data_IF_354130024355
#
_entry.id   IF_354130024355
#
_cell.length_a   1.000
_cell.length_b   1.000
_cell.length_c   1.000
_cell.angle_alpha   90.00
_cell.angle_beta   90.00
_cell.angle_gamma   90.00
#
_symmetry.space_group_name_H-M   'P 1'
#
loop_
_entity.id
_entity.type
_entity.pdbx_description
1 polymer ?
#
# COMPACT_ATOMS: atom_id res chain seq x y z
N UNK A 1 -0.94 -73.11 24.14
CA UNK A 1 0.31 -73.18 23.27
C UNK A 1 0.14 -72.47 22.07
N UNK A 2 -0.59 -73.10 20.99
CA UNK A 2 -1.08 -72.96 19.82
C UNK A 2 -1.09 -71.35 19.39
N UNK A 3 -1.49 -71.04 20.13
CA UNK A 3 -2.31 -69.60 19.83
C UNK A 3 -0.92 -68.46 19.69
N UNK A 4 -0.09 -68.80 21.39
CA UNK A 4 1.09 -68.25 21.48
C UNK A 4 1.99 -68.05 19.99
N UNK A 5 2.46 -69.47 19.59
CA UNK A 5 3.21 -69.70 18.85
C UNK A 5 2.54 -68.61 17.53
N UNK A 6 1.41 -69.11 17.19
CA UNK A 6 0.91 -67.86 15.79
C UNK A 6 0.81 -66.33 16.25
N UNK A 7 0.71 -66.37 17.30
CA UNK A 7 1.05 -64.82 17.30
C UNK A 7 2.80 -64.14 17.29
N UNK A 8 3.40 -65.34 18.03
CA UNK A 8 4.50 -65.32 17.47
C UNK A 8 5.30 -64.80 16.36
N UNK A 9 4.65 -66.08 15.65
CA UNK A 9 4.68 -66.16 13.48
C UNK A 9 4.37 -65.10 13.08
N UNK A 10 3.43 -64.33 13.60
CA UNK A 10 2.69 -63.19 12.73
C UNK A 10 3.64 -61.71 12.96
N UNK A 11 4.41 -61.64 14.71
CA UNK A 11 5.30 -60.54 14.93
C UNK A 11 6.40 -60.58 14.17
N UNK A 12 7.00 -61.53 13.90
CA UNK A 12 8.27 -61.95 13.26
C UNK A 12 8.12 -61.92 11.82
N UNK A 13 6.91 -62.15 10.97
CA UNK A 13 6.47 -61.56 10.08
C UNK A 13 6.18 -60.07 9.37
N UNK A 14 5.59 -59.57 10.60
CA UNK A 14 5.28 -58.51 10.53
C UNK A 14 6.86 -57.81 10.03
N UNK A 15 7.78 -57.80 11.27
CA UNK A 15 9.04 -57.21 11.20
C UNK A 15 10.05 -57.71 9.89
N UNK A 16 9.83 -58.57 10.07
CA UNK A 16 10.60 -58.89 8.17
C UNK A 16 10.08 -57.99 7.22
N UNK A 17 8.48 -57.99 7.19
CA UNK A 17 7.97 -56.74 6.36
C UNK A 17 8.19 -55.54 6.91
N UNK A 18 8.82 -54.95 7.93
CA UNK A 18 9.04 -53.39 7.65
C UNK A 18 10.12 -53.76 7.89
N UNK A 19 11.20 -54.42 7.65
CA UNK A 19 12.68 -54.54 7.37
C UNK A 19 12.53 -54.46 5.74
N UNK A 20 11.93 -55.13 5.14
CA UNK A 20 11.66 -55.17 3.58
C UNK A 20 11.25 -53.85 3.10
N UNK A 21 10.13 -53.12 3.61
CA UNK A 21 9.84 -51.68 3.35
C UNK A 21 11.01 -50.75 3.68
N UNK A 22 11.78 -50.85 4.81
CA UNK A 22 12.74 -49.73 5.12
C UNK A 22 13.75 -50.16 3.95
N UNK A 23 14.41 -50.98 3.51
CA UNK A 23 15.42 -51.48 2.50
C UNK A 23 14.78 -51.24 1.26
N UNK A 24 13.19 -51.19 0.87
CA UNK A 24 13.03 -50.75 -0.75
C UNK A 24 12.33 -48.97 -0.48
N UNK A 25 12.13 -48.26 0.57
CA UNK A 25 12.44 -46.78 0.68
C UNK A 25 13.98 -46.61 0.55
N UNK A 26 14.62 -47.18 1.47
CA UNK A 26 16.51 -46.18 0.94
C UNK A 26 16.60 -46.31 -0.24
N UNK A 27 16.26 -48.13 -1.13
CA UNK A 27 16.72 -47.46 -2.62
C UNK A 27 15.82 -47.26 -3.58
N UNK A 28 14.66 -46.79 -2.93
CA UNK A 28 13.86 -45.69 -3.88
C UNK A 28 14.32 -44.55 -3.64
N UNK A 29 15.23 -44.09 -2.94
CA UNK A 29 15.29 -42.51 -2.31
C UNK A 29 16.60 -42.84 -3.16
N UNK A 30 17.60 -43.36 -2.78
CA UNK A 30 19.33 -43.52 -3.71
C UNK A 30 18.43 -43.82 -5.43
N UNK A 31 17.61 -44.38 -6.16
CA UNK A 31 17.35 -44.32 -7.12
C UNK A 31 17.29 -42.83 -7.49
N UNK A 32 16.18 -42.11 -7.11
CA UNK A 32 15.66 -40.71 -7.35
C UNK A 32 16.68 -39.98 -6.83
N UNK A 33 17.61 -40.07 -5.58
CA UNK A 33 18.31 -38.83 -6.06
C UNK A 33 19.62 -39.05 -7.56
N UNK A 34 19.57 -40.39 -7.66
CA UNK A 34 20.76 -40.78 -9.12
C UNK A 34 19.87 -39.96 -10.08
N UNK A 35 19.02 -39.88 -10.22
CA UNK A 35 18.39 -39.44 -11.49
C UNK A 35 18.37 -38.18 -11.60
N UNK A 36 17.95 -37.49 -9.93
CA UNK A 36 18.17 -35.90 -9.90
C UNK A 36 20.02 -35.46 -10.41
N UNK A 37 20.63 -36.18 -10.40
CA UNK A 37 22.29 -36.00 -10.30
C UNK A 37 21.84 -36.22 -11.48
N UNK A 38 21.99 -37.18 -12.34
CA UNK A 38 22.05 -36.89 -13.82
C UNK A 38 21.58 -36.41 -14.50
N UNK A 39 20.16 -35.81 -14.33
CA UNK A 39 19.29 -34.62 -14.90
C UNK A 39 20.40 -33.47 -14.45
N UNK A 40 21.07 -33.50 -13.27
CA UNK A 40 21.47 -31.54 -12.82
C UNK A 40 22.98 -31.84 -14.20
N UNK A 41 24.17 -33.59 -14.33
CA UNK A 41 24.72 -33.11 -15.33
C UNK A 41 24.29 -32.86 -16.60
N UNK A 42 23.53 -33.78 -17.30
CA UNK A 42 22.84 -33.37 -18.71
C UNK A 42 22.45 -32.00 -18.52
N UNK A 43 22.11 -31.20 -18.20
CA UNK A 43 21.45 -29.78 -18.04
C UNK A 43 22.38 -29.16 -18.11
N UNK A 44 23.54 -29.55 -17.14
CA UNK A 44 25.21 -28.48 -16.82
C UNK A 44 25.61 -28.65 -18.81
N UNK A 45 25.67 -30.19 -19.06
CA UNK A 45 26.24 -30.70 -20.41
C UNK A 45 25.53 -29.71 -21.41
N UNK A 46 24.13 -29.68 -21.62
CA UNK A 46 23.11 -29.13 -22.59
C UNK A 46 23.63 -27.19 -22.63
N UNK A 47 23.89 -26.76 -21.42
CA UNK A 47 24.03 -25.55 -21.47
C UNK A 47 25.60 -25.28 -21.59
N UNK A 48 26.78 -26.11 -21.53
CA UNK A 48 27.86 -25.48 -21.79
C UNK A 48 27.72 -26.06 -23.61
N UNK A 49 26.98 -26.92 -24.01
CA UNK A 49 26.29 -26.87 -25.54
C UNK A 49 26.24 -26.29 -26.31
N UNK A 50 25.04 -25.06 -25.35
CA UNK A 50 24.36 -24.16 -26.25
C UNK A 50 25.61 -23.15 -25.62
N UNK A 51 26.37 -22.82 -24.86
CA UNK A 51 27.14 -21.83 -24.91
C UNK A 51 28.08 -21.59 -25.69
N UNK A 52 28.41 -23.16 -26.05
CA UNK A 52 29.91 -22.87 -27.34
C UNK A 52 29.01 -22.78 -28.43
N UNK A 53 28.02 -22.99 -28.41
CA UNK A 53 27.25 -22.92 -30.35
C UNK A 53 27.15 -21.29 -30.17
N UNK A 54 26.61 -20.36 -28.87
CA UNK A 54 26.66 -19.33 -28.97
C UNK A 54 27.50 -18.45 -28.76
N UNK A 55 28.84 -19.03 -28.49
CA UNK A 55 30.30 -18.19 -28.81
C UNK A 55 30.72 -18.32 -30.08
N UNK A 56 30.56 -19.85 -30.68
CA UNK A 56 31.05 -20.27 -31.91
C UNK A 56 30.14 -19.17 -33.08
N UNK A 57 28.86 -18.87 -32.90
CA UNK A 57 27.85 -17.91 -33.41
C UNK A 57 28.33 -16.16 -33.51
N UNK A 58 28.86 -16.06 -32.40
CA UNK A 58 28.52 -14.53 -32.19
C UNK A 58 30.14 -13.94 -32.73
N UNK A 59 31.15 -14.99 -33.44
CA UNK A 59 32.40 -15.07 -34.34
C UNK A 59 31.79 -14.67 -35.79
N UNK A 60 30.10 -15.16 -36.30
CA UNK A 60 30.04 -15.39 -37.70
C UNK A 60 29.23 -14.17 -38.52
N UNK A 61 30.07 -13.47 -39.68
CA UNK A 61 29.36 -12.43 -40.53
C UNK A 61 28.60 -13.42 -41.25
N UNK A 62 26.79 -12.91 -41.18
CA UNK A 62 25.89 -13.24 -41.78
C UNK A 62 26.32 -13.39 -43.30
N UNK A 63 26.63 -14.63 -44.21
CA UNK A 63 26.85 -14.50 -45.46
C UNK A 63 25.95 -15.09 -46.58
N UNK A 64 24.34 -15.68 -45.52
CA UNK A 64 23.82 -16.89 -46.57
C UNK A 64 22.49 -16.93 -45.59
N UNK A 65 21.80 -16.91 -46.56
CA UNK A 65 20.20 -17.08 -46.31
C UNK A 65 20.22 -18.02 -44.96
N UNK A 66 20.82 -19.09 -45.35
CA UNK A 66 20.64 -20.59 -44.72
C UNK A 66 21.17 -19.89 -43.08
N UNK A 67 22.20 -19.58 -42.80
CA UNK A 67 22.80 -18.79 -41.52
C UNK A 67 21.84 -17.87 -41.11
N UNK A 68 20.82 -17.20 -41.63
CA UNK A 68 20.02 -16.05 -41.33
C UNK A 68 18.80 -17.09 -40.71
N UNK A 69 18.31 -18.23 -41.10
CA UNK A 69 17.17 -19.18 -40.82
C UNK A 69 17.60 -20.03 -39.34
N UNK A 70 19.04 -20.39 -39.43
CA UNK A 70 19.35 -20.66 -38.32
C UNK A 70 19.83 -19.96 -37.53
N UNK A 71 19.84 -18.48 -37.20
CA UNK A 71 19.90 -17.64 -36.46
C UNK A 71 19.01 -17.23 -35.61
N UNK A 72 17.54 -17.22 -36.64
CA UNK A 72 16.58 -17.31 -35.85
C UNK A 72 15.79 -18.04 -35.01
N UNK A 73 16.28 -19.33 -35.65
CA UNK A 73 15.63 -20.46 -34.75
C UNK A 73 16.44 -20.67 -33.40
N UNK A 74 17.71 -20.52 -33.75
CA UNK A 74 18.55 -20.24 -32.05
C UNK A 74 17.34 -19.16 -31.01
N UNK A 75 17.54 -18.00 -31.52
CA UNK A 75 17.03 -16.97 -30.77
C UNK A 75 15.22 -17.09 -30.69
N UNK A 76 14.52 -17.93 -31.07
CA UNK A 76 13.33 -18.43 -31.31
C UNK A 76 13.35 -19.00 -29.76
N UNK A 77 14.26 -20.55 -30.12
CA UNK A 77 14.06 -21.18 -28.90
C UNK A 77 14.58 -20.33 -27.72
N UNK A 78 15.49 -19.41 -27.62
CA UNK A 78 16.09 -18.72 -26.20
C UNK A 78 14.56 -17.73 -25.87
N UNK A 79 14.09 -17.15 -27.14
CA UNK A 79 12.87 -16.43 -26.55
C UNK A 79 11.72 -17.30 -25.93
N UNK A 80 11.24 -18.31 -26.09
CA UNK A 80 10.64 -19.66 -26.01
C UNK A 80 10.95 -20.27 -24.40
N UNK A 81 12.08 -20.62 -24.57
CA UNK A 81 12.65 -20.38 -22.45
C UNK A 81 12.35 -19.31 -21.68
N UNK A 82 12.53 -18.28 -22.16
CA UNK A 82 12.37 -17.07 -21.57
C UNK A 82 10.81 -16.37 -20.94
N UNK A 83 9.84 -16.77 -22.23
CA UNK A 83 8.40 -16.30 -22.00
C UNK A 83 8.02 -17.59 -21.20
N UNK A 84 8.67 -18.99 -20.76
CA UNK A 84 8.33 -20.02 -20.05
C UNK A 84 8.57 -19.45 -18.74
N UNK A 85 9.73 -19.44 -18.36
CA UNK A 85 10.15 -18.65 -17.08
C UNK A 85 9.46 -17.52 -16.78
N UNK A 86 9.12 -16.51 -17.93
CA UNK A 86 8.19 -15.27 -17.20
C UNK A 86 6.68 -15.98 -16.86
N UNK A 87 5.86 -16.58 -17.81
CA UNK A 87 4.93 -17.51 -17.71
C UNK A 87 4.63 -17.89 -15.75
N UNK A 88 5.77 -19.04 -15.48
CA UNK A 88 5.91 -19.40 -14.28
C UNK A 88 6.15 -18.01 -13.02
N UNK A 89 7.03 -17.26 -13.55
CA UNK A 89 7.19 -16.22 -12.35
C UNK A 89 5.75 -15.82 -12.38
N UNK A 90 4.70 -14.97 -13.26
CA UNK A 90 3.93 -14.42 -13.03
C UNK A 90 2.72 -15.59 -12.42
N UNK A 91 2.60 -16.79 -12.61
CA UNK A 91 2.07 -17.77 -12.10
C UNK A 91 2.26 -17.99 -10.16
N UNK A 92 3.58 -17.84 -10.20
CA UNK A 92 3.63 -17.87 -8.76
C UNK A 92 3.45 -16.75 -8.05
N UNK A 93 3.83 -15.48 -8.59
CA UNK A 93 3.04 -14.01 -8.13
C UNK A 93 1.90 -14.54 -7.92
N UNK A 94 0.77 -14.70 -8.57
CA UNK A 94 -0.58 -14.56 -9.00
C UNK A 94 -1.25 -15.84 -7.71
N UNK A 95 -0.14 -16.80 -7.23
CA UNK A 95 -0.25 -17.11 -6.23
C UNK A 95 -0.08 -17.30 -5.11
N UNK A 96 1.08 -16.38 -4.95
CA UNK A 96 1.41 -15.53 -3.85
C UNK A 96 0.25 -14.59 -3.47
N UNK A 97 -0.51 -13.48 -4.29
CA UNK A 97 -1.36 -12.92 -4.34
C UNK A 97 -2.94 -13.37 -3.86
N UNK A 98 -2.92 -14.53 -4.21
CA UNK A 98 -4.18 -15.06 -4.25
C UNK A 98 -4.56 -15.85 -2.62
N UNK A 99 -2.88 -16.60 -2.22
CA UNK A 99 -2.34 -16.70 -0.51
C UNK A 99 -2.87 -15.40 0.33
N UNK A 100 -2.10 -14.60 0.05
CA UNK A 100 -1.93 -13.04 0.94
C UNK A 100 -3.76 -12.58 0.81
N UNK A 101 -4.61 -12.61 0.05
CA UNK A 101 -5.62 -12.12 -0.07
C UNK A 101 -6.93 -13.09 0.98
N UNK A 102 -6.52 -14.41 0.44
CA UNK A 102 -7.33 -15.34 1.51
C UNK A 102 -6.81 -14.72 2.95
N UNK A 103 -5.58 -15.21 3.04
CA UNK A 103 -5.51 -14.61 4.57
C UNK A 103 -5.86 -13.24 5.53
N UNK A 104 -5.84 -12.32 4.24
CA UNK A 104 -6.45 -11.13 4.62
C UNK A 104 -7.99 -11.21 4.75
N UNK A 105 -8.57 -12.45 3.68
CA UNK A 105 -10.40 -12.36 3.92
C UNK A 105 -10.54 -13.09 5.23
N UNK A 106 -9.73 -14.08 5.69
CA UNK A 106 -9.76 -14.88 6.93
C UNK A 106 -9.53 -14.17 8.40
N UNK A 107 -8.40 -12.98 7.94
CA UNK A 107 -8.28 -11.86 8.87
C UNK A 107 -9.49 -11.14 9.21
N UNK A 108 -10.31 -10.65 8.34
CA UNK A 108 -11.30 -9.83 8.29
C UNK A 108 -12.66 -10.66 8.49
N UNK A 109 -12.72 -12.05 8.09
CA UNK A 109 -14.15 -12.80 8.71
C UNK A 109 -13.89 -13.11 10.28
N UNK A 110 -12.68 -13.24 10.84
CA UNK A 110 -12.50 -13.31 12.29
C UNK A 110 -12.60 -11.60 12.85
N UNK A 111 -12.36 -10.81 12.49
CA UNK A 111 -12.82 -9.19 12.82
C UNK A 111 -14.38 -9.57 12.54
N UNK A 112 -14.99 -9.56 11.99
CA UNK A 112 -16.35 -9.68 11.39
C UNK A 112 -16.96 -10.86 12.65
N UNK A 113 -16.33 -12.20 12.78
CA UNK A 113 -16.72 -12.40 13.98
C UNK A 113 -17.47 -12.31 15.05
N UNK A 114 -16.06 -11.53 15.39
CA UNK A 114 -15.79 -10.62 16.53
C UNK A 114 -16.81 -9.42 16.73
N UNK A 115 -17.30 -9.07 15.40
CA UNK A 115 -18.50 -7.86 15.52
C UNK A 115 -19.48 -8.05 16.74
N UNK A 116 -19.31 -7.54 17.24
CA UNK A 116 -20.35 -7.20 18.97
C UNK A 116 -20.62 -6.02 18.06
N UNK A 117 -22.41 -6.21 18.37
CA UNK A 117 -23.35 -5.44 17.73
C UNK A 117 -22.70 -4.06 17.60
N UNK A 118 -23.06 -2.80 16.71
CA UNK A 118 -22.88 -1.28 16.29
C UNK A 118 -23.63 -1.50 18.00
N UNK A 119 -22.51 -0.76 18.79
CA UNK A 119 -23.37 -0.32 19.93
C UNK A 119 -24.45 0.77 19.23
N UNK A 120 -25.71 1.33 19.83
CA UNK A 120 -26.72 2.42 19.22
C UNK A 120 -26.05 3.62 20.31
N UNK A 121 -25.94 4.43 19.65
CA UNK A 121 -24.71 5.82 20.13
C UNK A 121 -25.65 5.98 21.09
N UNK A 122 -25.38 6.26 22.27
CA UNK A 122 -25.88 7.54 23.31
C UNK A 122 -25.12 8.90 23.12
N UNK A 123 -25.71 9.72 22.47
CA UNK A 123 -25.86 10.97 22.05
C UNK A 123 -24.73 11.49 23.57
N UNK A 124 -23.80 12.23 23.09
CA UNK A 124 -22.47 12.48 23.97
C UNK A 124 -21.51 12.14 24.55
N UNK A 125 -21.41 10.68 24.83
CA UNK A 125 -20.24 10.09 25.63
C UNK A 125 -19.25 9.54 24.24
N UNK A 126 -18.50 10.25 24.42
CA UNK A 126 -16.93 9.79 23.53
C UNK A 126 -16.45 8.21 23.91
N UNK A 127 -15.35 7.75 22.98
CA UNK A 127 -15.15 6.32 23.58
C UNK A 127 -13.66 6.49 23.57
N UNK A 128 -12.74 5.28 24.19
CA UNK A 128 -11.26 4.72 24.36
C UNK A 128 -11.19 4.24 23.09
N UNK A 129 -10.38 4.61 22.06
CA UNK A 129 -9.83 3.71 21.19
C UNK A 129 -8.68 3.03 21.51
N UNK A 130 -8.69 1.93 20.99
CA UNK A 130 -7.61 0.71 21.51
C UNK A 130 -7.18 0.65 19.87
N UNK A 131 -5.75 0.10 20.24
CA UNK A 131 -5.34 -0.34 18.04
C UNK A 131 -4.83 -1.65 18.41
N UNK A 132 -5.13 -2.25 17.37
CA UNK A 132 -5.02 -3.95 17.44
C UNK A 132 -3.50 -4.00 17.61
N UNK A 133 -2.48 -3.36 17.36
CA UNK A 133 -0.95 -3.32 17.29
C UNK A 133 -0.59 -2.92 18.96
N UNK A 134 -1.40 -2.96 19.70
CA UNK A 134 -1.36 -2.34 20.86
C UNK A 134 -0.12 -0.94 21.24
N UNK A 135 -0.73 -0.29 20.30
CA UNK A 135 -0.13 1.48 20.38
C UNK A 135 -0.99 1.87 21.57
N UNK A 136 -0.65 3.07 22.36
CA UNK A 136 -1.26 3.12 23.14
C UNK A 136 -2.81 4.11 23.18
N UNK A 137 -3.69 3.73 24.08
CA UNK A 137 -5.14 4.13 23.28
C UNK A 137 -5.39 5.75 23.91
N UNK A 138 -6.21 5.79 23.57
CA UNK A 138 -6.71 7.13 23.95
C UNK A 138 -7.93 7.66 23.48
N UNK A 139 -8.89 8.99 24.24
CA UNK A 139 -10.01 9.31 24.31
C UNK A 139 -10.71 9.97 23.36
N UNK A 140 -11.92 9.57 22.56
CA UNK A 140 -11.84 10.15 21.30
C UNK A 140 -13.50 10.85 21.37
N UNK A 141 -13.43 11.88 21.29
CA UNK A 141 -14.86 12.59 21.02
C UNK A 141 -15.49 12.78 19.73
N UNK A 142 -17.06 12.46 19.52
CA UNK A 142 -17.05 12.69 17.94
C UNK A 142 -17.17 13.88 17.86
N UNK A 143 -17.07 14.44 16.39
CA UNK A 143 -17.44 15.86 16.17
C UNK A 143 -18.54 15.79 15.67
N UNK A 144 -18.96 17.11 15.77
CA UNK A 144 -20.42 17.50 15.44
C UNK A 144 -20.25 17.69 13.82
N UNK A 145 -21.45 17.44 13.56
CA UNK A 145 -21.59 18.12 11.90
C UNK A 145 -20.96 19.38 11.21
N UNK A 146 -21.13 20.46 12.32
CA UNK A 146 -20.99 21.34 12.00
C UNK A 146 -19.44 21.73 12.45
N UNK A 147 -18.58 21.17 13.45
CA UNK A 147 -17.34 21.05 13.12
C UNK A 147 -16.66 20.41 12.21
N UNK A 148 -17.03 19.47 11.81
CA UNK A 148 -16.34 18.93 10.40
C UNK A 148 -16.76 19.48 9.48
N UNK A 149 -17.66 20.16 8.94
CA UNK A 149 -18.64 21.27 7.86
C UNK A 149 -17.49 21.74 7.62
N UNK A 150 -17.17 22.91 8.69
CA UNK A 150 -16.22 23.95 8.97
C UNK A 150 -14.84 24.08 8.52
N UNK A 151 -14.01 22.78 9.18
CA UNK A 151 -13.22 22.69 8.86
C UNK A 151 -12.68 22.83 7.24
N UNK A 152 -13.54 21.44 7.12
CA UNK A 152 -13.09 21.32 5.23
C UNK A 152 -14.01 22.37 4.55
N UNK A 153 -14.78 23.27 4.59
CA UNK A 153 -15.53 24.30 4.09
C UNK A 153 -13.96 25.46 4.32
N UNK A 154 -13.29 25.53 5.13
CA UNK A 154 -11.83 26.57 5.52
C UNK A 154 -10.89 26.06 4.36
N UNK A 155 -10.67 24.57 3.74
CA UNK A 155 -10.03 24.01 3.11
C UNK A 155 -10.24 24.00 1.39
N UNK A 156 -11.39 24.17 1.41
CA UNK A 156 -12.16 24.61 0.05
C UNK A 156 -11.63 26.23 -0.48
N UNK A 157 -11.96 26.99 0.69
CA UNK A 157 -11.53 28.37 0.24
C UNK A 157 -9.71 28.65 -0.08
N UNK A 158 -9.16 27.93 0.74
CA UNK A 158 -7.85 28.14 1.14
C UNK A 158 -7.18 27.56 0.21
N UNK A 159 -7.45 26.46 -0.56
CA UNK A 159 -6.63 24.88 -1.54
C UNK A 159 -7.46 25.48 -3.14
N UNK A 160 -8.92 25.65 -2.75
CA UNK A 160 -9.13 25.26 -4.22
C UNK A 160 -9.90 26.91 -4.57
N UNK A 161 -9.89 27.93 -3.77
CA UNK A 161 -10.28 29.18 -4.24
C UNK A 161 -8.41 30.49 -4.77
N UNK A 162 -8.16 30.17 -3.33
CA UNK A 162 -6.92 30.74 -3.16
C UNK A 162 -5.38 30.69 -4.11
N UNK A 163 -5.14 29.66 -4.25
CA UNK A 163 -3.96 28.50 -4.95
C UNK A 163 -2.80 29.11 -4.04
N UNK A 164 -2.43 29.02 -3.37
CA UNK A 164 -1.06 29.29 -2.51
C UNK A 164 0.18 29.11 -2.83
N UNK A 165 0.60 28.59 -3.60
CA UNK A 165 1.61 28.41 -4.91
C UNK A 165 2.20 29.49 -5.24
N UNK A 166 3.26 29.94 -5.27
CA UNK A 166 3.64 31.32 -5.48
C UNK A 166 5.15 31.29 -6.97
N UNK A 167 5.40 29.69 -6.99
CA UNK A 167 6.44 29.84 -7.99
C UNK A 167 6.61 28.21 -8.32
N UNK A 168 6.74 27.97 -9.59
CA UNK A 168 6.69 26.55 -10.22
C UNK A 168 8.05 26.15 -10.53
N UNK A 169 8.32 24.95 -9.95
CA UNK A 169 9.43 24.28 -9.68
C UNK A 169 9.79 23.60 -10.88
N UNK A 170 8.78 23.05 -11.90
CA UNK A 170 8.91 22.92 -13.44
C UNK A 170 8.23 21.57 -13.65
N UNK A 171 8.53 21.07 -14.49
CA UNK A 171 8.06 19.39 -14.74
C UNK A 171 8.68 18.07 -14.15
N UNK A 172 8.01 17.08 -13.29
CA UNK A 172 8.48 15.90 -13.09
C UNK A 172 7.57 15.14 -13.13
N UNK A 173 7.84 13.57 -13.86
CA UNK A 173 7.30 12.96 -14.83
C UNK A 173 6.03 13.38 -15.22
N UNK A 174 5.60 14.15 -15.71
CA UNK A 174 4.79 14.78 -16.64
C UNK A 174 3.64 15.77 -15.55
N UNK A 175 3.91 15.84 -14.27
CA UNK A 175 3.02 16.78 -13.48
C UNK A 175 3.33 18.00 -13.53
N UNK A 176 3.13 19.07 -13.77
CA UNK A 176 3.71 20.61 -13.01
C UNK A 176 3.63 20.68 -11.79
N UNK A 177 4.82 20.90 -11.27
CA UNK A 177 4.74 21.05 -9.53
C UNK A 177 4.92 22.50 -9.65
N UNK A 178 4.26 22.73 -8.61
CA UNK A 178 4.17 24.60 -7.83
C UNK A 178 4.66 24.05 -6.20
N UNK A 179 5.58 25.22 -5.72
CA UNK A 179 5.25 25.05 -4.33
C UNK A 179 4.73 26.22 -3.86
N UNK A 180 4.56 26.41 -2.59
CA UNK A 180 4.28 28.10 -2.14
C UNK A 180 5.63 28.05 -0.63
N UNK A 181 5.97 28.73 -0.72
CA UNK A 181 7.24 29.12 0.68
C UNK A 181 6.66 29.02 1.57
N UNK A 182 7.74 28.83 2.55
CA UNK A 182 7.07 28.19 3.94
C UNK A 182 6.62 29.39 4.60
N UNK A 183 5.00 29.23 5.08
CA UNK A 183 4.17 30.04 5.55
C UNK A 183 4.18 29.86 6.98
N UNK A 184 3.99 30.93 7.78
CA UNK A 184 3.00 30.47 9.29
C UNK A 184 1.58 30.19 9.21
N UNK A 185 1.53 28.89 9.89
CA UNK A 185 -0.34 28.72 9.94
C UNK A 185 -0.65 30.01 10.64
N UNK A 186 -2.42 30.04 10.75
CA UNK A 186 -3.34 31.24 10.96
C UNK A 186 -2.78 31.72 12.36
N UNK A 187 -2.53 30.79 13.16
CA UNK A 187 -1.97 30.78 14.40
C UNK A 187 -0.46 30.93 15.25
N UNK A 188 0.38 31.20 13.44
CA UNK A 188 1.19 32.48 14.12
C UNK A 188 2.35 31.13 14.38
N UNK A 189 1.89 29.59 15.21
CA UNK A 189 2.83 29.07 15.70
C UNK A 189 4.03 28.27 15.41
N UNK A 190 3.73 27.65 13.68
CA UNK A 190 4.20 26.49 13.13
C UNK A 190 4.21 26.75 11.79
N UNK A 191 5.38 26.13 11.22
CA UNK A 191 5.29 26.48 9.83
C UNK A 191 4.58 25.18 8.92
N UNK A 192 3.97 25.98 7.93
CA UNK A 192 3.46 25.01 6.97
C UNK A 192 4.30 24.85 5.64
N UNK A 193 4.48 23.75 5.19
CA UNK A 193 4.95 23.38 3.35
C UNK A 193 3.84 22.98 2.70
N UNK A 194 3.67 23.81 1.54
CA UNK A 194 2.45 23.59 0.74
C UNK A 194 3.19 23.26 -0.86
N UNK A 195 3.08 22.41 -1.44
CA UNK A 195 3.01 22.10 -3.09
C UNK A 195 1.49 21.74 -3.37
N UNK A 196 1.49 21.63 -4.61
CA UNK A 196 0.21 21.85 -5.62
C UNK A 196 0.94 20.80 -7.12
N UNK A 197 0.56 19.93 -7.51
CA UNK A 197 0.51 18.49 -8.37
C UNK A 197 -0.66 18.97 -9.56
N UNK A 198 -0.16 19.44 -10.84
CA UNK A 198 -1.21 19.30 -11.93
C UNK A 198 -0.79 18.76 -13.10
N UNK A 199 -2.25 18.05 -13.42
CA UNK A 199 -1.54 17.57 -14.83
C UNK A 199 -3.02 16.86 -15.26
N UNK A 200 -3.26 17.31 -17.16
CA UNK A 200 -4.23 16.05 -17.76
C UNK A 200 -3.98 14.86 -17.98
N UNK A 201 -4.88 13.91 -17.48
CA UNK A 201 -4.65 12.57 -17.96
C UNK A 201 -5.76 12.19 -19.11
N UNK A 202 -5.23 11.52 -19.70
CA UNK A 202 -6.26 10.68 -20.99
C UNK A 202 -6.79 9.91 -20.43
N UNK A 203 -7.92 10.24 -19.45
CA UNK A 203 -9.19 9.18 -18.69
C UNK A 203 -10.43 9.62 -18.77
N UNK A 204 -11.78 8.83 -18.57
CA UNK A 204 -12.49 9.96 -18.00
C UNK A 204 -12.93 9.67 -16.51
N UNK A 205 -13.63 10.44 -16.46
CA UNK A 205 -13.81 10.75 -14.90
C UNK A 205 -14.69 9.71 -14.62
N UNK A 206 -15.48 8.87 -14.96
CA UNK A 206 -15.83 7.85 -14.32
C UNK A 206 -15.26 6.92 -14.30
N UNK A 207 -13.95 6.59 -14.85
CA UNK A 207 -12.76 5.62 -14.61
C UNK A 207 -11.71 5.96 -12.80
N UNK A 208 -12.31 7.44 -12.82
CA UNK A 208 -11.40 7.99 -11.64
C UNK A 208 -12.41 7.68 -10.01
N UNK A 209 -13.28 7.21 -10.38
CA UNK A 209 -14.87 6.55 -9.48
C UNK A 209 -14.05 5.82 -8.20
N UNK A 210 -13.02 5.28 -8.33
CA UNK A 210 -12.27 4.49 -7.19
C UNK A 210 -11.21 5.32 -6.55
N UNK A 211 -10.65 6.25 -6.59
CA UNK A 211 -9.31 6.82 -5.97
C UNK A 211 -9.35 7.14 -4.46
N UNK A 212 -10.43 7.60 -3.84
CA UNK A 212 -10.58 7.59 -2.19
C UNK A 212 -11.86 6.73 -1.61
N UNK A 213 -13.10 6.70 -1.43
CA UNK A 213 -13.74 6.35 -0.60
C UNK A 213 -13.92 4.56 -0.82
N UNK A 214 -13.37 3.98 -1.86
CA UNK A 214 -13.25 2.46 -2.53
C UNK A 214 -12.09 1.87 -2.48
N UNK A 215 -11.03 2.84 -2.27
CA UNK A 215 -9.43 2.23 -2.02
C UNK A 215 -9.40 1.45 -0.62
N UNK A 216 -8.88 0.02 -0.77
CA UNK A 216 -8.04 -0.03 0.23
C UNK A 216 -7.37 1.23 0.96
N UNK A 217 -7.83 1.33 2.09
CA UNK A 217 -7.01 2.20 3.46
C UNK A 217 -5.14 2.13 3.71
N UNK A 218 -4.78 0.84 3.22
CA UNK A 218 -3.74 0.73 3.10
C UNK A 218 -3.09 1.45 2.10
N UNK A 219 -3.88 1.89 1.03
CA UNK A 219 -3.52 2.63 0.06
C UNK A 219 -3.84 4.26 -0.71
N UNK A 220 -4.46 4.94 1.16
CA UNK A 220 -4.75 5.92 1.18
C UNK A 220 -3.73 6.86 1.28
N UNK A 221 -3.30 8.11 0.69
CA UNK A 221 -2.23 8.93 0.73
C UNK A 221 -1.75 8.71 2.48
N UNK A 222 -0.47 8.76 2.92
CA UNK A 222 -0.22 9.03 3.74
C UNK A 222 0.11 10.39 3.98
N UNK A 223 -0.43 11.25 4.83
CA UNK A 223 -0.45 12.67 5.33
C UNK A 223 0.42 13.23 6.05
N UNK A 224 1.50 11.94 6.80
CA UNK A 224 2.38 12.26 7.75
C UNK A 224 3.64 11.56 7.35
N UNK A 225 4.78 12.03 7.13
CA UNK A 225 6.10 10.62 6.91
C UNK A 225 7.24 10.85 7.66
N UNK A 226 6.72 9.72 8.33
CA UNK A 226 8.14 9.19 9.72
C UNK A 226 9.18 9.75 9.90
N UNK A 227 9.81 9.65 8.38
CA UNK A 227 11.08 10.04 8.07
C UNK A 227 11.50 11.14 8.20
N UNK A 228 10.26 12.79 7.83
CA UNK A 228 10.39 13.69 8.03
C UNK A 228 10.47 13.97 8.88
N UNK A 229 9.98 13.31 10.03
CA UNK A 229 9.66 13.25 12.17
C UNK A 229 11.18 12.87 12.15
N UNK A 230 11.92 12.48 11.49
CA UNK A 230 13.73 12.29 11.76
C UNK A 230 12.98 10.93 12.91
N UNK A 231 11.59 10.16 12.67
CA UNK A 231 11.28 9.37 13.32
C UNK A 231 12.01 7.83 12.29
N UNK A 232 11.85 6.51 12.56
CA UNK A 232 12.10 5.26 12.06
C UNK A 232 10.67 4.78 11.98
N UNK A 233 10.22 4.65 11.06
CA UNK A 233 8.93 3.91 10.95
C UNK A 233 9.01 2.29 11.34
N UNK A 234 8.46 1.69 12.51
CA UNK A 234 8.88 0.25 12.64
C UNK A 234 7.99 -0.78 12.01
N UNK A 235 6.78 -0.33 11.81
CA UNK A 235 5.34 -1.01 10.94
C UNK A 235 4.91 -0.35 10.24
N UNK A 236 3.29 -1.28 9.46
CA UNK A 236 2.87 -0.58 8.32
C UNK A 236 1.83 0.80 9.21
N UNK A 237 1.26 1.86 8.52
CA UNK A 237 0.14 2.69 9.18
C UNK A 237 -0.81 2.04 9.66
N UNK A 238 -1.82 2.25 10.58
CA UNK A 238 -2.85 2.17 11.29
C UNK A 238 -3.45 2.93 10.77
N UNK A 239 -4.92 3.01 9.77
CA UNK A 239 -5.90 3.54 9.81
C UNK A 239 -7.35 3.25 10.50
N UNK A 240 -8.18 3.88 11.13
CA UNK A 240 -9.34 2.81 11.94
C UNK A 240 -9.67 4.21 12.08
N UNK A 241 -11.24 3.67 11.33
CA UNK A 241 -12.61 4.61 11.29
C UNK A 241 -13.10 4.65 12.52
N UNK A 242 -13.18 6.24 12.88
CA UNK A 242 -14.30 6.49 14.34
C UNK A 242 -15.74 6.88 14.18
N UNK A 243 -15.91 7.64 12.67
CA UNK A 243 -16.90 8.18 12.99
C UNK A 243 -17.69 8.44 11.29
N UNK A 244 -18.62 8.15 11.13
CA UNK A 244 -19.02 8.13 10.05
C UNK A 244 -20.88 8.88 9.75
N UNK A 245 -20.37 9.71 8.95
CA UNK A 245 -21.46 11.35 8.71
C UNK A 245 -22.55 10.62 7.29
N UNK A 246 -22.30 10.24 6.19
CA UNK A 246 -22.41 9.30 5.39
C UNK A 246 -21.64 8.80 4.95
N UNK A 247 -21.76 8.09 3.02
CA UNK A 247 -20.93 7.26 2.64
C UNK A 247 -19.83 7.86 1.94
N UNK A 248 -19.68 9.31 1.73
CA UNK A 248 -18.24 10.23 1.41
C UNK A 248 -18.03 11.09 2.34
N UNK A 249 -18.52 10.87 3.72
CA UNK A 249 -18.06 11.23 5.25
C UNK A 249 -17.63 10.69 6.03
N UNK A 250 -16.52 11.26 6.38
CA UNK A 250 -15.55 10.10 7.68
C UNK A 250 -14.38 10.35 8.43
N UNK A 251 -14.69 10.03 9.68
CA UNK A 251 -13.52 10.63 10.36
C UNK A 251 -12.58 9.20 11.15
N UNK A 252 -11.44 9.54 10.53
CA UNK A 252 -10.53 8.16 11.25
C UNK A 252 -9.58 8.83 12.04
N UNK A 253 -8.56 8.09 13.16
CA UNK A 253 -7.38 7.82 13.05
C UNK A 253 -6.41 7.10 12.39
N UNK A 254 -5.36 8.23 12.06
CA UNK A 254 -3.66 7.73 11.37
C UNK A 254 -3.08 7.60 12.80
N UNK A 255 -2.39 6.22 12.69
CA UNK A 255 -1.02 6.09 13.42
C UNK A 255 -0.47 5.35 13.07
N UNK A 256 0.76 6.01 13.27
CA UNK A 256 2.37 5.53 11.88
C UNK A 256 3.10 4.85 13.72
N UNK A 257 3.28 3.67 13.47
CA UNK A 257 4.13 3.00 14.36
C UNK A 257 5.94 3.41 14.29
N UNK A 258 6.61 3.48 15.62
CA UNK A 258 7.63 3.89 15.59
C UNK A 258 8.02 4.03 17.42
N UNK A 259 9.37 4.13 17.33
CA UNK A 259 9.76 4.53 18.84
C UNK A 259 8.97 5.26 19.27
N UNK A 260 8.42 6.66 18.55
CA UNK A 260 7.42 7.51 18.81
C UNK A 260 6.54 7.25 17.67
N UNK A 261 5.21 7.05 18.02
CA UNK A 261 3.54 6.83 17.17
C UNK A 261 3.46 8.00 17.12
N UNK A 262 3.39 8.59 15.61
CA UNK A 262 3.04 9.67 14.81
C UNK A 262 1.14 9.48 14.99
N UNK A 263 0.86 10.20 15.50
CA UNK A 263 -1.03 9.97 15.72
C UNK A 263 -1.94 11.66 14.95
N UNK A 264 -2.85 11.32 14.27
CA UNK A 264 -3.76 12.23 13.73
C UNK A 264 -5.12 11.62 13.50
N UNK A 265 -5.91 13.00 13.24
CA UNK A 265 -7.56 12.68 13.05
C UNK A 265 -7.74 13.29 11.51
N UNK A 266 -8.30 12.24 10.82
CA UNK A 266 -8.55 12.76 9.80
C UNK A 266 -9.57 12.94 8.86
N UNK A 267 -10.21 14.15 8.71
CA UNK A 267 -11.08 14.34 8.23
C UNK A 267 -11.31 14.04 6.76
N UNK A 268 -11.97 12.98 6.35
CA UNK A 268 -12.17 13.07 4.72
C UNK A 268 -13.62 13.37 4.45
N UNK A 269 -13.57 14.21 2.90
CA UNK A 269 -14.71 14.20 2.26
C UNK A 269 -14.13 13.51 0.64
N UNK A 270 -15.21 13.38 -0.05
CA UNK A 270 -15.64 13.04 -1.15
C UNK A 270 -16.97 13.74 -1.55
N UNK A 271 -17.17 14.76 -2.70
CA UNK A 271 -18.12 15.24 -2.96
C UNK A 271 -17.89 15.61 -4.63
N UNK A 272 -19.01 15.22 -5.25
CA UNK A 272 -19.40 15.26 -6.89
C UNK A 272 -19.86 16.60 -6.96
N UNK A 273 -19.49 17.53 -8.14
CA UNK A 273 -20.41 18.59 -8.03
C UNK A 273 -20.22 18.61 -10.06
N UNK A 274 -21.33 19.65 -10.55
CA UNK A 274 -21.27 19.66 -12.01
C UNK A 274 -21.34 21.43 -11.79
N UNK A 275 -20.54 21.97 -12.74
CA UNK A 275 -20.04 23.01 -13.23
C UNK A 275 -21.30 23.62 -13.64
N UNK A 276 -21.11 25.28 -13.67
CA UNK A 276 -21.92 26.14 -14.23
C UNK A 276 -21.64 25.67 -15.89
N UNK A 277 -20.33 25.43 -16.40
CA UNK A 277 -20.50 25.06 -18.10
C UNK A 277 -21.06 23.11 -18.53
N UNK A 278 -21.47 22.85 -17.37
CA UNK A 278 -21.76 21.60 -16.96
C UNK A 278 -21.13 20.60 -17.28
N UNK A 279 -19.59 20.56 -17.12
CA UNK A 279 -18.41 19.57 -16.67
C UNK A 279 -18.84 19.18 -15.39
N UNK A 280 -18.43 17.94 -14.86
CA UNK A 280 -18.49 17.30 -14.23
C UNK A 280 -17.08 17.18 -13.13
N UNK A 281 -16.80 17.93 -11.45
CA UNK A 281 -15.76 17.46 -11.01
C UNK A 281 -15.70 16.74 -9.62
N UNK A 282 -15.16 16.22 -9.52
CA UNK A 282 -14.72 15.48 -8.18
C UNK A 282 -13.60 16.02 -7.16
N UNK A 283 -14.23 16.11 -5.89
CA UNK A 283 -13.12 16.39 -5.16
C UNK A 283 -13.22 15.25 -3.94
N UNK A 284 -11.71 15.53 -3.13
CA UNK A 284 -11.48 14.54 -2.61
C UNK A 284 -10.69 15.11 -1.16
N UNK A 285 -11.08 14.99 -0.28
CA UNK A 285 -10.58 16.11 0.98
C UNK A 285 -10.12 14.84 2.14
N UNK A 286 -8.70 15.22 2.38
CA UNK A 286 -7.80 14.45 3.38
C UNK A 286 -7.36 15.66 4.09
N UNK A 287 -7.85 15.82 5.48
CA UNK A 287 -7.25 17.28 6.49
C UNK A 287 -7.25 16.18 8.03
N UNK A 288 -6.08 16.65 8.29
CA UNK A 288 -6.10 16.81 9.62
C UNK A 288 -6.81 17.44 10.49
N UNK A 289 -7.59 17.51 11.25
CA UNK A 289 -8.67 18.29 11.96
C UNK A 289 -8.26 17.63 13.32
N UNK A 290 -8.89 18.89 14.41
CA UNK A 290 -9.45 18.54 15.76
C UNK A 290 -10.45 19.18 15.59
N UNK A 291 -10.79 18.51 17.33
CA UNK A 291 -12.13 19.46 18.09
C UNK A 291 -12.01 19.78 19.45
N UNK A 292 -12.28 20.90 19.87
CA UNK A 292 -12.16 21.49 21.35
C UNK A 292 -12.54 20.45 22.23
N UNK A 293 -13.65 19.19 22.21
CA UNK A 293 -13.86 18.24 22.90
C UNK A 293 -12.36 17.07 22.90
N UNK A 294 -11.71 16.91 21.26
CA UNK A 294 -11.02 15.85 21.55
C UNK A 294 -9.40 16.58 21.91
N UNK A 295 -9.51 17.97 21.71
CA UNK A 295 -8.19 18.96 22.40
C UNK A 295 -8.39 18.73 24.02
N UNK A 296 -9.52 19.05 24.36
CA UNK A 296 -9.32 18.83 26.21
C UNK A 296 -9.18 17.21 26.44
N UNK A 297 -9.50 16.13 25.86
CA UNK A 297 -9.27 14.94 26.05
C UNK A 297 -7.86 14.47 26.11
N UNK A 298 -7.00 15.35 25.28
CA UNK A 298 -6.07 14.76 25.49
C UNK A 298 -5.14 15.95 26.46
N UNK A 299 -5.37 17.04 26.62
CA UNK A 299 -4.78 17.96 27.58
C UNK A 299 -4.99 16.84 29.28
N UNK A 300 -6.64 16.25 29.52
CA UNK A 300 -6.38 15.70 30.47
C UNK A 300 -5.63 14.61 30.57
N UNK A 301 -5.46 13.78 29.44
CA UNK A 301 -4.13 12.32 29.44
C UNK A 301 -2.86 12.87 30.00
N UNK A 302 -2.82 13.87 29.37
CA UNK A 302 -1.19 14.41 29.96
C UNK A 302 -0.23 13.92 28.72
N UNK A 303 0.76 14.24 28.87
CA UNK A 303 1.79 14.58 27.54
C UNK A 303 2.31 12.59 28.18
N UNK A 304 2.16 11.86 26.24
CA UNK A 304 2.19 10.78 26.71
C UNK A 304 3.89 10.29 25.73
N UNK A 305 5.15 9.82 26.65
CA UNK A 305 6.45 9.72 25.72
C UNK A 305 6.82 9.54 24.74
N UNK A 306 5.45 8.48 24.45
CA UNK A 306 5.61 7.40 23.16
C UNK A 306 4.83 7.99 22.02
N UNK A 307 4.02 8.98 22.22
CA UNK A 307 2.56 9.03 21.11
C UNK A 307 3.16 11.23 20.62
N UNK A 308 3.06 11.32 19.67
CA UNK A 308 3.50 12.53 19.22
C UNK A 308 1.99 13.23 17.84
N UNK A 309 1.71 13.72 18.67
CA UNK A 309 -0.07 13.94 17.85
C UNK A 309 0.52 15.32 16.99
N UNK A 310 0.12 15.18 15.86
CA UNK A 310 0.10 16.10 13.89
C UNK A 310 -1.22 16.59 14.02
N UNK A 311 -1.30 18.05 14.06
CA UNK A 311 -2.45 18.58 14.14
C UNK A 311 -2.83 19.33 12.75
N UNK A 312 -1.50 19.33 11.94
CA UNK A 312 -1.59 19.86 11.04
C UNK A 312 -1.04 19.45 9.74
N UNK A 313 -2.17 19.48 8.30
CA UNK A 313 -1.70 18.68 7.09
C UNK A 313 -2.90 18.23 6.54
N UNK A 314 -2.58 17.65 5.31
CA UNK A 314 -3.63 17.15 4.04
C UNK A 314 -3.33 17.19 2.93
N UNK A 315 -4.14 16.47 1.91
CA UNK A 315 -4.31 16.36 0.74
C UNK A 315 -5.65 16.76 0.18
N UNK A 316 -5.61 17.71 -0.89
CA UNK A 316 -6.62 18.34 -1.87
C UNK A 316 -6.61 17.49 -2.84
N UNK A 317 -7.58 16.94 -3.65
CA UNK A 317 -7.44 16.61 -5.31
C UNK A 317 -8.90 17.14 -5.74
N UNK A 318 -8.66 17.65 -6.63
CA UNK A 318 -9.72 18.19 -7.48
C UNK A 318 -9.92 17.25 -8.60
N UNK A 319 -10.59 16.37 -9.63
CA UNK A 319 -10.21 16.27 -11.05
C UNK A 319 -11.59 17.06 -11.43
N UNK A 320 -11.40 17.44 -12.68
CA UNK A 320 -11.88 18.31 -13.19
C UNK A 320 -12.06 17.73 -14.90
N UNK A 321 -13.31 17.18 -15.07
CA UNK A 321 -13.90 16.42 -16.74
C UNK A 321 -13.29 17.89 -17.78
N UNK A 322 -12.78 17.25 -18.96
CA UNK A 322 -12.23 17.99 -19.91
C UNK A 322 -13.65 18.27 -21.09
N UNK A 323 -13.25 16.22 -21.17
CA UNK A 323 -14.06 15.97 -22.29
C UNK A 323 -14.09 14.16 -21.78
N UNK A 324 -15.27 13.67 -22.67
CA UNK A 324 -15.30 12.28 -22.28
C UNK A 324 -14.24 11.05 -21.94
N UNK A 325 -13.22 11.45 -22.69
CA UNK A 325 -11.47 10.89 -22.68
C UNK A 325 -10.71 11.19 -21.54
N UNK A 326 -10.83 12.87 -20.98
CA UNK A 326 -9.59 13.38 -20.40
C UNK A 326 -10.20 14.61 -19.17
N UNK A 327 -9.59 14.24 -18.28
CA UNK A 327 -9.64 14.73 -16.89
C UNK A 327 -8.14 16.17 -16.66
N UNK A 328 -8.37 16.91 -15.98
CA UNK A 328 -7.88 17.86 -15.34
C UNK A 328 -7.47 17.69 -13.74
N UNK A 329 -6.33 16.99 -13.42
CA UNK A 329 -6.12 16.63 -12.13
C UNK A 329 -5.28 17.68 -11.46
N UNK A 330 -6.14 17.97 -10.43
CA UNK A 330 -5.02 19.31 -9.09
C UNK A 330 -5.12 18.78 -8.07
N UNK A 331 -3.79 18.44 -7.38
CA UNK A 331 -3.49 17.69 -6.30
C UNK A 331 -2.43 18.59 -5.13
N UNK A 332 -3.13 19.38 -3.84
CA UNK A 332 -2.47 19.64 -3.71
C UNK A 332 -2.31 18.74 -2.10
N UNK A 333 -0.93 19.39 -1.71
CA UNK A 333 -0.28 18.51 0.15
C UNK A 333 -0.01 19.90 0.68
N UNK A 334 -0.36 19.58 2.08
CA UNK A 334 0.32 20.53 3.24
C UNK A 334 0.65 19.20 4.51
N UNK A 335 1.77 20.14 4.91
CA UNK A 335 1.99 19.69 6.07
C UNK A 335 2.69 20.29 6.97
N UNK A 336 2.65 20.43 8.32
CA UNK A 336 3.17 21.22 9.44
C UNK A 336 5.01 21.32 9.55
N UNK A 337 5.61 22.21 9.32
CA UNK A 337 6.77 21.55 9.73
C UNK A 337 7.38 22.03 11.11
N UNK A 338 8.63 21.38 11.13
CA UNK A 338 9.38 21.48 12.45
C UNK A 338 10.41 22.38 12.99
N UNK A 339 11.09 22.93 11.74
CA UNK A 339 11.73 23.63 11.09
C UNK A 339 11.94 23.73 9.73
N UNK A 340 12.30 25.22 8.98
CA UNK A 340 12.65 25.58 7.95
C UNK A 340 13.32 24.03 7.05
N UNK A 341 14.16 23.43 7.69
CA UNK A 341 14.94 22.34 7.32
C UNK A 341 13.56 21.04 6.93
N UNK A 342 13.29 20.96 7.93
CA UNK A 342 11.92 19.60 7.78
C UNK A 342 11.39 20.43 6.61
N UNK A 343 10.58 21.10 6.67
CA UNK A 343 9.42 21.78 5.27
C UNK A 343 9.97 21.77 4.26
N UNK A 344 12.15 21.59 3.68
CA UNK A 344 13.00 21.59 2.88
C UNK A 344 12.59 20.06 2.13
N UNK A 345 12.57 19.03 2.89
CA UNK A 345 13.03 17.25 3.29
C UNK A 345 11.17 17.30 2.38
N UNK A 346 10.30 17.68 3.04
CA UNK A 346 9.26 17.45 2.97
C UNK A 346 8.59 17.47 1.33
N UNK A 347 8.89 19.19 0.97
CA UNK A 347 8.98 18.96 -0.93
C UNK A 347 9.45 17.79 -1.53
N UNK A 348 10.98 17.17 -1.10
CA UNK A 348 11.67 16.04 -1.68
C UNK A 348 11.06 15.04 -1.38
N UNK A 349 10.26 14.44 -0.41
CA UNK A 349 9.18 13.55 -0.27
C UNK A 349 8.10 12.93 -0.72
N UNK A 350 7.58 14.38 -1.41
CA UNK A 350 5.86 14.68 -1.74
C UNK A 350 6.53 14.50 -3.94
N UNK A 351 8.01 14.73 -4.14
CA UNK A 351 8.33 14.41 -5.44
C UNK A 351 8.29 12.91 -5.91
N UNK A 352 9.20 11.82 -4.76
CA UNK A 352 9.56 10.93 -4.88
C UNK A 352 8.13 10.02 -4.78
#
# INVERSE_FOLDING_TARGET
>A
MELFESAMREQIRREQQRRRMIRWRKQKKEKRTDMFEERRRLEKQLQRQVLQARVAFDNVTIRSVAEAHRHVTVERAALMSENVALREAIENKVKVRALMEREAQEFLDQIRSEESPVREKRDDDGWRVQFPNGAPSFYFSPFTREEYDCILKNNDVVYAERHPCTATVGKILGWTVDYAPLVRNEAGTSLVAHARFTRRLRCSLDNTDRILPRLDKNVWPVLVTPRSWGCAQADSICYQPLQSFDENALVMVGNIPGEVHLRYLVLARHTREKRSDGKRVDKYILTIGDSEANLRNRQAEGEQENVRWVLEGGTYMTITEVDESTVDVVFDQWAECLSEVHGRELYIDWIR
#
